data_IF_763121254970
#
_entry.id   IF_763121254970
#
_cell.length_a   1.000
_cell.length_b   1.000
_cell.length_c   1.000
_cell.angle_alpha   90.00
_cell.angle_beta   90.00
_cell.angle_gamma   90.00
#
_symmetry.space_group_name_H-M   'P 1'
#
loop_
_entity.id
_entity.type
_entity.pdbx_description
1 polymer ?
#
# COMPACT_ATOMS: atom_id res chain seq x y z
N UNK A 1 19.67 5.91 -2.52
CA UNK A 1 18.77 5.39 -2.32
C UNK A 1 18.54 3.56 -2.44
N UNK A 2 19.44 2.83 -2.00
CA UNK A 2 19.83 1.51 -1.83
C UNK A 2 20.05 1.27 -0.82
N UNK A 3 19.66 2.00 0.65
CA UNK A 3 19.93 1.09 1.97
C UNK A 3 18.12 1.07 3.13
N UNK A 4 17.09 1.96 2.57
CA UNK A 4 16.19 1.34 2.95
C UNK A 4 15.12 0.26 2.58
N UNK A 5 15.37 -0.21 1.10
CA UNK A 5 14.67 -1.83 0.82
C UNK A 5 15.55 -3.07 1.52
N UNK A 6 16.87 -2.87 2.30
CA UNK A 6 17.17 -4.04 2.98
C UNK A 6 15.92 -4.03 4.25
N UNK A 7 16.07 -3.10 5.15
CA UNK A 7 15.24 -3.29 6.45
C UNK A 7 13.74 -3.81 6.33
N UNK A 8 12.74 -3.00 5.26
CA UNK A 8 12.10 -3.85 5.52
C UNK A 8 11.45 -5.40 5.02
N UNK A 9 12.38 -6.04 4.21
CA UNK A 9 12.31 -6.94 3.75
C UNK A 9 13.14 -8.13 5.09
N UNK A 10 13.92 -7.47 5.93
CA UNK A 10 14.70 -8.81 7.21
C UNK A 10 13.05 -8.55 8.23
N UNK A 11 12.38 -7.55 7.96
CA UNK A 11 11.12 -7.60 8.74
C UNK A 11 10.02 -8.81 8.41
N UNK A 12 9.44 -8.73 7.12
CA UNK A 12 9.00 -9.37 6.27
C UNK A 12 9.35 -11.00 6.41
N UNK A 13 10.10 -11.35 6.23
CA UNK A 13 10.71 -12.56 6.15
C UNK A 13 10.72 -13.14 7.50
N UNK A 14 10.46 -12.79 8.54
CA UNK A 14 10.65 -12.62 10.07
C UNK A 14 9.11 -13.22 10.84
N UNK A 15 7.68 -12.45 10.33
CA UNK A 15 6.42 -12.48 9.93
C UNK A 15 6.29 -13.80 8.99
N UNK A 16 6.73 -14.05 7.94
CA UNK A 16 6.58 -15.49 7.41
C UNK A 16 7.39 -16.94 7.79
N UNK A 17 8.34 -16.49 8.79
CA UNK A 17 9.19 -17.77 9.50
C UNK A 17 7.70 -17.63 10.51
N UNK A 18 7.56 -16.62 10.97
CA UNK A 18 6.95 -16.77 12.15
C UNK A 18 5.19 -17.56 11.82
N UNK A 19 4.14 -17.52 11.04
CA UNK A 19 3.32 -17.59 10.44
C UNK A 19 3.43 -19.31 10.15
N UNK A 20 4.56 -19.92 8.79
CA UNK A 20 4.51 -20.96 8.69
C UNK A 20 5.37 -21.83 9.84
N UNK A 21 5.94 -21.12 10.54
CA UNK A 21 6.00 -21.83 11.99
C UNK A 21 4.76 -22.07 12.98
N UNK A 22 3.73 -21.11 13.02
CA UNK A 22 2.55 -21.25 13.71
C UNK A 22 1.79 -22.41 13.03
N UNK A 23 1.77 -22.17 11.39
CA UNK A 23 0.99 -23.26 10.70
C UNK A 23 1.50 -24.58 11.02
N UNK A 24 2.61 -24.79 11.05
CA UNK A 24 3.46 -25.88 11.09
C UNK A 24 3.10 -26.59 12.22
N UNK A 25 3.08 -25.55 13.67
CA UNK A 25 2.96 -26.29 15.15
C UNK A 25 1.56 -26.68 15.12
N UNK A 26 0.41 -25.88 14.64
CA UNK A 26 -0.76 -26.20 14.38
C UNK A 26 -0.95 -27.65 13.44
N UNK A 27 -0.59 -27.36 12.92
CA UNK A 27 -0.57 -28.90 12.04
C UNK A 27 -0.22 -29.91 12.50
N UNK A 28 1.19 -29.69 12.82
CA UNK A 28 2.42 -30.79 13.33
C UNK A 28 1.17 -31.31 14.97
N UNK A 29 0.86 -30.75 15.40
CA UNK A 29 -0.01 -30.84 16.86
C UNK A 29 -0.89 -31.55 16.48
N UNK A 30 -2.35 -31.28 15.62
CA UNK A 30 -3.28 -31.78 15.08
C UNK A 30 -2.82 -33.28 14.56
N UNK A 31 -1.71 -33.16 13.88
CA UNK A 31 -1.36 -35.19 13.90
C UNK A 31 -0.39 -35.48 15.03
N UNK A 32 0.45 -35.36 15.89
CA UNK A 32 0.56 -35.70 16.56
C UNK A 32 -0.41 -36.32 17.76
N UNK A 33 -1.98 -35.43 17.94
CA UNK A 33 -2.49 -35.76 19.16
C UNK A 33 -3.52 -36.91 18.34
N UNK A 34 -3.75 -36.76 16.82
CA UNK A 34 -4.44 -38.21 16.07
C UNK A 34 -3.93 -39.03 16.32
N UNK A 35 -2.36 -38.91 16.42
CA UNK A 35 -1.66 -40.52 16.59
C UNK A 35 -1.54 -41.18 17.96
N UNK A 36 -2.15 -39.90 19.02
CA UNK A 36 -1.23 -40.81 20.25
C UNK A 36 -2.46 -41.53 21.37
N UNK A 37 -3.83 -40.87 20.84
CA UNK A 37 -5.66 -41.00 21.38
C UNK A 37 -5.24 -42.70 22.15
N UNK A 38 -4.86 -43.64 21.66
CA UNK A 38 -4.57 -45.19 22.39
C UNK A 38 -3.85 -45.39 23.51
N UNK A 39 -2.81 -44.35 23.99
CA UNK A 39 -1.75 -45.00 25.19
C UNK A 39 -1.12 -43.96 25.61
N UNK A 40 -1.58 -42.76 26.56
CA UNK A 40 -0.62 -41.99 27.55
C UNK A 40 -1.83 -41.48 28.64
N UNK A 41 -0.88 -41.26 29.74
CA UNK A 41 -1.32 -40.89 30.89
C UNK A 41 -1.64 -39.33 30.91
N UNK A 42 -2.84 -38.93 31.74
CA UNK A 42 -3.82 -38.18 31.62
C UNK A 42 -3.27 -36.97 32.04
N UNK A 43 -2.75 -36.92 33.12
CA UNK A 43 -1.77 -35.62 33.59
C UNK A 43 -0.69 -35.09 32.55
N UNK A 44 0.06 -35.30 31.82
CA UNK A 44 0.95 -35.08 30.72
C UNK A 44 -0.10 -34.39 29.89
N UNK A 45 -0.89 -34.72 29.44
CA UNK A 45 -2.19 -34.32 28.10
C UNK A 45 -2.43 -32.81 28.92
N UNK A 46 -2.94 -32.91 30.22
CA UNK A 46 -2.86 -31.80 30.51
C UNK A 46 -2.58 -30.55 30.80
N UNK A 47 -1.31 -30.40 31.38
CA UNK A 47 0.17 -30.27 31.30
C UNK A 47 0.43 -29.09 29.72
N UNK A 48 0.38 -29.69 29.00
CA UNK A 48 0.92 -30.06 27.51
C UNK A 48 -0.33 -29.02 26.92
N UNK A 49 -1.74 -29.03 26.95
CA UNK A 49 -2.77 -28.71 26.45
C UNK A 49 -3.24 -27.25 26.99
N UNK A 50 -2.80 -27.15 28.65
CA UNK A 50 -2.72 -25.51 29.02
C UNK A 50 -2.01 -24.38 28.65
N UNK A 51 -0.39 -25.24 28.21
CA UNK A 51 0.56 -23.72 27.91
C UNK A 51 0.16 -23.59 26.25
N UNK A 52 -0.63 -24.74 25.46
CA UNK A 52 -1.46 -24.38 24.09
C UNK A 52 -2.40 -23.43 24.03
N UNK A 53 -3.36 -23.29 25.03
CA UNK A 53 -3.98 -22.36 25.08
C UNK A 53 -3.49 -20.88 25.62
N UNK A 54 -2.46 -21.13 26.59
CA UNK A 54 -1.76 -19.37 26.78
C UNK A 54 -1.02 -19.38 25.22
N UNK A 55 -0.32 -20.26 24.68
CA UNK A 55 0.05 -19.56 22.85
C UNK A 55 -0.78 -18.95 22.27
N UNK A 56 -2.16 -19.06 22.11
CA UNK A 56 -3.06 -18.58 21.78
C UNK A 56 -3.53 -17.55 22.08
N UNK A 57 -3.57 -16.91 23.40
CA UNK A 57 -3.88 -15.74 24.34
C UNK A 57 -2.67 -15.04 24.05
N UNK A 58 -1.60 -15.32 24.09
CA UNK A 58 -0.30 -14.26 23.76
C UNK A 58 -0.52 -14.09 22.48
N UNK A 59 -0.73 -14.56 21.20
CA UNK A 59 -1.13 -13.95 19.78
C UNK A 59 -2.11 -13.43 19.81
N UNK A 60 -3.36 -13.16 20.58
CA UNK A 60 -4.51 -12.76 20.87
C UNK A 60 -4.13 -11.22 20.97
N UNK A 61 -3.73 -11.52 22.00
CA UNK A 61 -2.69 -10.02 22.91
C UNK A 61 -1.92 -9.37 21.97
N UNK A 62 -0.61 -10.06 21.36
CA UNK A 62 0.29 -9.44 20.73
C UNK A 62 -0.53 -8.96 19.13
N UNK A 63 -1.39 -9.58 18.64
CA UNK A 63 -2.01 -8.88 17.31
C UNK A 63 -2.99 -7.62 17.88
N UNK A 64 -3.69 -8.11 18.88
CA UNK A 64 -4.94 -6.61 19.47
C UNK A 64 -3.91 -4.91 19.57
N UNK A 65 -2.89 -5.45 20.40
CA UNK A 65 -1.80 -4.48 21.02
C UNK A 65 -1.18 -3.89 19.06
N UNK A 66 -0.63 -4.64 18.56
CA UNK A 66 -0.40 -4.28 16.94
C UNK A 66 -0.90 -3.51 16.47
N UNK A 67 -2.47 -4.01 16.46
CA UNK A 67 -3.87 -3.31 15.86
C UNK A 67 -4.18 -2.07 16.05
N UNK A 68 -3.95 -1.68 17.29
CA UNK A 68 -3.90 -0.71 18.20
C UNK A 68 -2.59 0.59 17.68
N UNK A 69 -1.71 0.14 17.50
CA UNK A 69 -0.58 0.66 17.04
C UNK A 69 -0.82 1.09 15.51
N UNK A 70 -1.40 0.25 14.79
CA UNK A 70 -1.76 0.77 12.82
C UNK A 70 -2.61 1.54 13.08
N UNK A 71 -3.75 1.06 13.89
CA UNK A 71 -4.55 2.36 14.07
C UNK A 71 -4.46 3.66 13.87
N UNK A 72 -3.50 4.14 15.46
CA UNK A 72 -2.78 5.37 15.69
C UNK A 72 -2.33 5.81 14.37
N UNK A 73 -1.21 5.02 13.46
CA UNK A 73 -0.11 5.19 12.72
C UNK A 73 -1.23 5.66 11.76
N UNK A 74 -2.31 5.12 11.27
CA UNK A 74 -3.15 5.47 10.26
C UNK A 74 -3.66 6.74 10.45
N UNK A 75 -4.26 7.24 11.91
CA UNK A 75 -5.11 8.17 12.00
C UNK A 75 -4.24 9.36 12.20
N UNK A 76 -2.66 9.04 11.67
CA UNK A 76 -1.69 10.57 11.86
C UNK A 76 -1.55 9.92 10.12
N UNK A 77 -1.47 9.75 9.00
CA UNK A 77 -1.64 9.36 7.58
C UNK A 77 -2.62 10.37 7.06
N UNK A 78 -3.84 9.67 7.99
CA UNK A 78 -5.17 10.33 7.56
C UNK A 78 -4.98 12.03 7.96
N UNK A 79 -4.66 12.21 8.59
CA UNK A 79 -4.59 13.66 8.92
C UNK A 79 -3.84 13.93 7.98
N UNK A 80 -2.71 13.73 7.87
CA UNK A 80 -1.29 14.23 6.31
C UNK A 80 -2.02 14.29 4.85
N UNK A 81 -2.96 13.38 4.81
CA UNK A 81 -3.55 13.29 3.88
C UNK A 81 -4.74 14.23 3.17
N UNK A 82 -5.57 14.61 4.85
CA UNK A 82 -6.45 15.28 4.78
C UNK A 82 -5.72 16.55 4.30
N UNK A 83 -4.81 17.04 5.12
CA UNK A 83 -3.94 18.39 4.41
C UNK A 83 -3.32 18.43 3.38
N UNK A 84 -3.04 17.54 2.75
CA UNK A 84 -2.81 17.71 1.33
C UNK A 84 -4.03 17.92 0.76
N UNK A 85 -5.01 17.14 0.80
CA UNK A 85 -6.14 16.99 -0.16
C UNK A 85 -6.89 18.98 0.59
N UNK A 86 -6.74 19.54 1.30
CA UNK A 86 -7.23 20.68 1.85
C UNK A 86 -6.58 21.73 0.89
N UNK A 87 -5.43 21.59 0.63
CA UNK A 87 -4.34 22.29 -0.33
C UNK A 87 -4.64 22.13 -1.40
N UNK A 88 -5.25 21.15 -2.21
CA UNK A 88 -5.64 20.61 -3.68
C UNK A 88 -6.65 20.13 -3.63
N UNK A 89 -8.07 21.03 -3.13
CA UNK A 89 -9.06 19.78 -3.60
C UNK A 89 -9.79 19.13 -4.92
N UNK A 90 -9.53 19.80 -5.71
CA UNK A 90 -9.82 19.69 -7.44
C UNK A 90 -8.96 18.84 -7.46
N UNK A 91 -7.47 18.65 -7.46
CA UNK A 91 -6.81 17.53 -7.86
C UNK A 91 -6.43 16.20 -6.84
N UNK A 92 -7.02 16.18 -5.46
CA UNK A 92 -6.72 15.09 -4.36
C UNK A 92 -8.52 14.77 -4.29
N UNK A 93 -9.10 15.06 -4.73
CA UNK A 93 -10.46 14.65 -4.50
C UNK A 93 -10.94 13.12 -4.74
N UNK A 94 -10.05 12.80 -5.65
CA UNK A 94 -9.98 11.28 -5.81
C UNK A 94 -9.67 10.43 -4.93
N UNK A 95 -8.72 10.54 -4.19
CA UNK A 95 -7.73 10.31 -3.25
C UNK A 95 -8.76 10.21 -1.73
N UNK A 96 -9.06 11.28 -1.67
CA UNK A 96 -9.76 11.39 0.10
C UNK A 96 -11.18 10.36 -0.52
N UNK A 97 -11.88 10.15 -2.04
CA UNK A 97 -12.73 9.32 -1.82
C UNK A 97 -12.60 7.85 -1.48
N UNK A 98 -11.04 7.55 -2.13
CA UNK A 98 -10.06 6.15 -1.92
C UNK A 98 -9.99 5.98 -0.54
N UNK A 99 -9.71 6.85 0.04
CA UNK A 99 -9.95 6.86 1.77
C UNK A 99 -10.95 6.04 1.99
N UNK A 100 -11.80 6.83 2.28
CA UNK A 100 -13.34 6.81 2.86
C UNK A 100 -13.72 5.80 2.62
N UNK A 101 -13.73 5.38 0.79
CA UNK A 101 -14.11 3.54 0.65
C UNK A 101 -13.20 2.79 1.16
N UNK A 102 -11.41 2.99 1.71
CA UNK A 102 -11.00 2.00 2.38
C UNK A 102 -11.54 2.40 3.55
N UNK A 103 -11.47 2.95 4.46
CA UNK A 103 -11.91 3.24 5.86
C UNK A 103 -13.88 2.20 6.04
N UNK A 104 -14.62 2.64 5.16
CA UNK A 104 -15.72 1.85 4.74
C UNK A 104 -15.21 0.61 4.92
N UNK A 105 -14.65 0.03 3.74
CA UNK A 105 -14.10 -1.44 3.44
C UNK A 105 -13.69 -2.35 4.91
N UNK A 106 -12.68 -1.88 5.72
CA UNK A 106 -12.57 -2.39 6.69
C UNK A 106 -13.37 -2.06 7.81
N UNK A 107 -14.13 -1.10 8.08
CA UNK A 107 -15.42 -1.31 8.97
C UNK A 107 -16.49 -2.40 8.72
N UNK A 108 -16.74 -2.37 7.58
CA UNK A 108 -17.23 -3.38 6.99
C UNK A 108 -16.51 -4.97 7.45
N UNK A 109 -15.68 -5.15 6.94
CA UNK A 109 -15.17 -7.03 7.61
C UNK A 109 -15.20 -6.72 8.67
N UNK A 110 -14.24 -5.59 9.84
CA UNK A 110 -14.35 -5.73 11.63
C UNK A 110 -15.63 -5.84 12.07
N UNK A 111 -16.78 -5.29 11.65
CA UNK A 111 -18.15 -5.73 11.89
C UNK A 111 -18.41 -6.89 11.87
N UNK A 112 -18.33 -7.64 10.55
CA UNK A 112 -18.58 -9.07 10.54
C UNK A 112 -17.98 -9.77 11.40
N UNK A 113 -16.74 -9.92 11.25
CA UNK A 113 -15.87 -10.47 12.25
C UNK A 113 -16.35 -10.07 13.67
N UNK A 114 -16.73 -9.43 14.11
CA UNK A 114 -16.89 -9.19 15.37
C UNK A 114 -18.22 -9.97 15.57
N UNK A 115 -19.34 -9.36 14.64
CA UNK A 115 -20.51 -10.55 15.06
C UNK A 115 -20.54 -12.04 14.64
N UNK A 116 -19.63 -12.05 13.99
CA UNK A 116 -18.84 -13.76 13.91
C UNK A 116 -18.54 -14.51 15.36
N UNK A 117 -17.66 -13.67 15.52
CA UNK A 117 -16.90 -13.89 17.14
C UNK A 117 -18.06 -13.80 18.10
N UNK A 118 -18.71 -13.21 18.36
CA UNK A 118 -19.92 -13.08 19.29
C UNK A 118 -20.73 -14.23 19.15
N UNK A 119 -21.25 -14.72 18.21
CA UNK A 119 -22.08 -16.02 17.79
C UNK A 119 -20.80 -17.12 18.45
N UNK A 120 -19.73 -17.19 18.32
CA UNK A 120 -18.65 -18.18 19.05
C UNK A 120 -18.88 -18.30 20.14
N UNK A 121 -18.77 -17.19 20.87
CA UNK A 121 -18.79 -16.98 22.51
C UNK A 121 -20.02 -17.15 22.94
N UNK A 122 -20.59 -17.02 22.50
CA UNK A 122 -22.19 -17.59 22.77
C UNK A 122 -22.52 -19.00 22.86
N UNK A 123 -21.85 -19.62 21.75
CA UNK A 123 -22.41 -21.14 21.31
C UNK A 123 -21.01 -21.52 22.51
N UNK A 124 -20.01 -21.61 22.46
CA UNK A 124 -18.82 -22.24 23.13
C UNK A 124 -18.65 -21.47 25.01
N UNK A 125 -19.53 -21.09 25.17
CA UNK A 125 -19.51 -20.21 26.77
C UNK A 125 -18.24 -19.56 27.05
N UNK A 126 -18.25 -18.86 26.29
CA UNK A 126 -16.52 -18.06 26.09
C UNK A 126 -16.89 -16.87 26.66
N UNK A 127 -15.95 -16.00 27.14
CA UNK A 127 -15.68 -15.21 27.56
C UNK A 127 -14.41 -14.14 28.02
N UNK A 128 -14.89 -12.60 27.63
CA UNK A 128 -13.64 -11.82 27.39
C UNK A 128 -13.30 -11.14 28.46
N UNK A 129 -12.20 -11.30 28.62
CA UNK A 129 -11.94 -10.50 29.95
C UNK A 129 -11.62 -8.85 29.80
N UNK A 130 -11.27 -7.93 30.82
CA UNK A 130 -11.21 -6.51 30.84
C UNK A 130 -10.05 -6.21 29.95
N UNK A 131 -9.15 -6.68 29.52
CA UNK A 131 -7.72 -7.04 29.03
C UNK A 131 -8.07 -7.51 27.27
N UNK A 132 -9.38 -7.64 26.94
CA UNK A 132 -9.33 -8.29 25.77
C UNK A 132 -9.10 -9.65 25.67
N UNK A 133 -8.37 -10.94 26.59
CA UNK A 133 -8.35 -11.96 26.51
C UNK A 133 -9.51 -12.85 26.88
N UNK A 134 -9.60 -14.07 25.80
CA UNK A 134 -10.93 -14.81 25.74
C UNK A 134 -10.33 -16.63 26.19
N UNK A 135 -11.82 -16.87 27.09
CA UNK A 135 -11.62 -18.17 27.72
C UNK A 135 -12.27 -18.70 27.43
N UNK A 136 -12.70 -19.89 26.92
CA UNK A 136 -13.85 -20.76 26.94
C UNK A 136 -13.60 -21.93 27.96
N UNK A 137 -15.12 -22.49 28.14
CA UNK A 137 -15.08 -23.62 29.24
C UNK A 137 -14.46 -24.37 28.81
N UNK A 138 -14.56 -24.93 27.74
CA UNK A 138 -14.02 -26.10 26.90
C UNK A 138 -13.08 -25.86 25.60
N UNK A 139 -11.78 -25.09 26.30
CA UNK A 139 -11.03 -24.79 25.40
C UNK A 139 -10.52 -26.00 24.30
N UNK A 140 -10.33 -26.71 24.66
CA UNK A 140 -9.88 -28.05 23.23
C UNK A 140 -11.05 -28.55 22.58
N UNK A 141 -12.48 -28.03 22.47
CA UNK A 141 -13.68 -28.09 21.85
C UNK A 141 -13.05 -28.10 20.14
N UNK A 142 -13.08 -28.92 18.97
CA UNK A 142 -13.14 -28.21 17.84
C UNK A 142 -14.37 -27.72 17.42
N UNK A 143 -14.29 -26.87 16.08
CA UNK A 143 -15.23 -26.70 15.68
C UNK A 143 -16.05 -27.65 15.26
N UNK A 144 -15.35 -28.54 14.18
CA UNK A 144 -16.71 -29.66 13.80
C UNK A 144 -16.99 -30.82 14.67
N UNK A 145 -17.20 -30.26 16.16
CA UNK A 145 -17.49 -31.28 16.68
C UNK A 145 -18.90 -30.46 17.78
N UNK A 146 -19.36 -29.71 16.71
CA UNK A 146 -20.60 -28.89 17.22
C UNK A 146 -21.40 -28.71 15.44
N UNK A 147 -22.66 -28.72 16.06
CA UNK A 147 -23.86 -28.87 14.89
C UNK A 147 -23.75 -28.29 13.87
N UNK A 148 -23.23 -29.08 12.90
CA UNK A 148 -22.33 -28.87 11.15
C UNK A 148 -23.66 -27.98 10.70
N UNK A 149 -24.67 -27.81 10.82
CA UNK A 149 -25.21 -27.40 9.92
C UNK A 149 -25.12 -25.70 9.80
N UNK A 150 -25.10 -24.90 10.96
CA UNK A 150 -25.17 -23.48 11.46
C UNK A 150 -23.71 -23.36 10.97
N UNK A 151 -22.40 -24.50 10.97
CA UNK A 151 -21.24 -23.76 10.98
C UNK A 151 -20.89 -23.96 9.29
N UNK A 152 -21.79 -25.05 8.59
CA UNK A 152 -21.09 -25.03 7.40
C UNK A 152 -21.31 -23.69 6.10
N UNK A 153 -22.58 -23.21 6.81
CA UNK A 153 -23.16 -22.06 5.85
C UNK A 153 -22.18 -20.78 6.44
N UNK A 154 -21.76 -20.75 8.07
CA UNK A 154 -20.61 -19.93 8.58
C UNK A 154 -19.28 -19.78 7.64
N UNK A 155 -19.05 -21.06 7.69
CA UNK A 155 -17.71 -21.24 6.53
C UNK A 155 -17.39 -20.54 5.76
N UNK A 156 -18.53 -20.69 4.79
CA UNK A 156 -18.88 -20.35 3.22
C UNK A 156 -19.19 -18.69 3.10
N UNK A 157 -20.16 -18.31 4.32
CA UNK A 157 -20.40 -16.65 4.43
C UNK A 157 -18.94 -15.64 4.81
N UNK A 158 -18.41 -16.58 5.71
CA UNK A 158 -17.06 -16.12 6.42
C UNK A 158 -16.08 -16.02 5.16
N UNK A 159 -15.50 -16.50 4.27
CA UNK A 159 -15.00 -16.67 3.17
C UNK A 159 -15.42 -15.85 2.25
N UNK A 160 -16.64 -15.86 1.82
CA UNK A 160 -17.35 -14.87 0.76
C UNK A 160 -16.98 -13.74 0.99
N UNK A 161 -17.03 -13.40 2.19
CA UNK A 161 -17.15 -11.86 2.98
C UNK A 161 -15.66 -11.34 2.68
N UNK A 162 -14.37 -12.36 3.03
CA UNK A 162 -13.13 -11.92 2.86
C UNK A 162 -12.83 -11.60 1.74
N UNK A 163 -13.02 -12.49 0.71
CA UNK A 163 -13.15 -13.01 -1.03
C UNK A 163 -13.76 -11.56 -1.25
N UNK A 164 -14.79 -10.95 -0.85
CA UNK A 164 -15.49 -10.04 -1.49
C UNK A 164 -14.96 -8.58 -0.75
N UNK A 165 -14.42 -8.44 -0.03
CA UNK A 165 -13.50 -7.51 0.53
C UNK A 165 -12.12 -7.30 0.26
N UNK A 166 -11.66 -8.40 0.11
CA UNK A 166 -9.99 -7.81 -0.86
C UNK A 166 -10.60 -7.92 -2.05
N UNK A 167 -11.12 -7.92 -3.09
CA UNK A 167 -11.56 -7.58 -4.34
C UNK A 167 -11.83 -6.22 -4.47
N UNK A 168 -12.81 -5.89 -3.75
CA UNK A 168 -12.87 -4.51 -3.70
C UNK A 168 -12.29 -3.70 -3.42
N UNK A 169 -11.33 -4.13 -2.40
CA UNK A 169 -9.89 -3.61 -2.09
C UNK A 169 -8.50 -2.77 -3.38
N UNK A 170 -8.70 -4.32 -3.90
CA UNK A 170 -8.34 -4.35 -5.24
C UNK A 170 -8.70 -3.32 -5.84
N UNK A 171 -10.24 -3.43 -6.23
CA UNK A 171 -10.86 -2.47 -7.31
C UNK A 171 -10.62 -1.02 -6.69
N UNK A 172 -10.27 -0.56 -5.39
CA UNK A 172 -9.81 0.67 -5.31
C UNK A 172 -8.55 1.25 -6.07
N UNK A 173 -7.46 0.63 -6.22
CA UNK A 173 -6.15 0.71 -6.56
C UNK A 173 -5.88 0.43 -8.21
N UNK A 174 -5.38 1.77 -8.85
CA UNK A 174 -5.31 1.43 -10.31
C UNK A 174 -4.55 0.26 -10.72
N UNK A 175 -5.05 -0.58 -11.68
CA UNK A 175 -4.26 -1.69 -12.23
C UNK A 175 -2.61 -1.61 -11.69
N UNK A 176 -2.46 -0.19 -12.35
CA UNK A 176 -0.89 -0.14 -12.67
C UNK A 176 0.10 -0.01 -11.31
N UNK A 177 -0.93 0.25 -10.27
CA UNK A 177 -0.65 0.69 -9.48
C UNK A 177 -0.84 -0.73 -8.14
N UNK A 178 -1.63 -2.03 -8.51
CA UNK A 178 -1.34 -3.20 -7.87
C UNK A 178 -0.36 -3.83 -7.29
N UNK A 179 0.51 -3.82 -8.55
CA UNK A 179 1.84 -4.33 -7.84
C UNK A 179 2.94 -3.02 -7.16
N UNK A 180 2.65 -2.66 -6.93
CA UNK A 180 3.61 -1.91 -5.96
C UNK A 180 2.94 -1.47 -4.19
N UNK A 181 1.63 -1.88 -4.44
CA UNK A 181 1.08 -2.09 -3.65
C UNK A 181 0.53 -3.84 -3.26
N UNK A 182 1.61 -4.36 -2.67
CA UNK A 182 1.56 -6.38 -2.52
C UNK A 182 0.30 -6.01 -1.63
N UNK A 183 -1.00 -6.51 -2.08
CA UNK A 183 -1.71 -7.17 -1.92
C UNK A 183 -1.73 -8.46 -0.89
N UNK A 184 -0.57 -7.95 0.33
CA UNK A 184 -0.56 -9.35 1.17
C UNK A 184 -1.94 -9.31 2.50
N UNK A 185 -2.36 -8.59 2.09
CA UNK A 185 -3.50 -8.31 3.39
C UNK A 185 -4.72 -9.57 3.46
N UNK A 186 -3.99 -10.46 3.07
CA UNK A 186 -4.50 -11.48 3.22
C UNK A 186 -3.75 -12.89 3.18
N UNK A 187 -1.69 -13.30 3.53
CA UNK A 187 -1.32 -14.03 3.07
C UNK A 187 -1.33 -15.64 4.17
N UNK A 188 -2.42 -15.93 4.23
CA UNK A 188 -2.99 -16.76 4.22
C UNK A 188 -2.82 -17.82 3.31
N UNK A 189 -1.86 -17.54 1.78
CA UNK A 189 -1.24 -18.70 0.89
C UNK A 189 -2.84 -18.64 -0.04
N UNK A 190 -3.52 -17.78 -0.01
CA UNK A 190 -4.82 -17.83 -1.37
C UNK A 190 -4.10 -17.00 -2.52
N UNK A 191 -3.22 -17.65 -3.21
CA UNK A 191 -3.28 -17.08 -4.91
C UNK A 191 -4.20 -17.38 -5.24
N UNK A 192 -4.67 -16.55 -5.95
CA UNK A 192 -5.96 -16.53 -6.94
C UNK A 192 -6.31 -18.02 -7.42
N UNK A 193 -4.98 -18.43 -7.68
CA UNK A 193 -5.22 -19.64 -8.76
C UNK A 193 -5.57 -20.72 -7.30
N UNK A 194 -5.35 -20.72 -5.98
CA UNK A 194 -5.20 -21.65 -5.25
C UNK A 194 -6.85 -22.07 -4.74
N UNK A 195 -7.51 -20.94 -5.55
CA UNK A 195 -8.98 -20.17 -5.17
C UNK A 195 -10.16 -21.79 -5.43
N UNK A 196 -9.34 -22.34 -6.78
CA UNK A 196 -9.86 -23.73 -7.23
C UNK A 196 -8.97 -24.62 -6.56
N UNK A 197 -7.98 -25.09 -6.16
CA UNK A 197 -7.48 -25.72 -5.48
C UNK A 197 -8.27 -26.49 -4.16
N UNK A 198 -9.15 -26.97 -4.45
CA UNK A 198 -9.48 -28.35 -3.58
C UNK A 198 -8.20 -28.81 -3.14
N UNK A 199 -7.58 -28.42 -1.83
CA UNK A 199 -6.91 -28.88 -1.26
C UNK A 199 -7.25 -30.14 -1.05
N UNK A 200 -7.26 -31.53 -1.33
CA UNK A 200 -7.90 -33.05 -1.58
C UNK A 200 -9.50 -32.53 -1.29
N UNK A 201 -10.19 -31.57 -1.80
CA UNK A 201 -11.37 -31.37 -1.63
C UNK A 201 -12.23 -30.74 -0.91
N UNK A 202 -11.15 -29.60 0.10
CA UNK A 202 -11.95 -29.31 1.21
C UNK A 202 -11.73 -27.69 0.60
N UNK A 203 -12.66 -26.78 1.52
CA UNK A 203 -13.17 -25.47 0.97
C UNK A 203 -12.37 -25.08 1.74
N UNK A 204 -11.74 -23.62 1.87
CA UNK A 204 -11.10 -22.92 3.10
C UNK A 204 -11.22 -22.44 4.30
N UNK A 205 -12.59 -23.30 4.69
CA UNK A 205 -13.50 -23.19 6.31
C UNK A 205 -13.09 -24.71 6.32
N UNK A 206 -13.04 -26.02 5.43
CA UNK A 206 -12.78 -27.25 5.79
C UNK A 206 -11.30 -27.15 6.16
N UNK A 207 -10.59 -26.27 5.28
CA UNK A 207 -8.90 -25.97 6.21
C UNK A 207 -8.56 -25.86 7.76
N UNK A 208 -9.30 -24.24 7.63
CA UNK A 208 -8.43 -23.27 8.56
C UNK A 208 -9.68 -23.30 10.08
N UNK A 209 -10.83 -23.47 9.33
CA UNK A 209 -11.58 -23.36 11.00
C UNK A 209 -12.59 -24.68 11.61
N UNK A 210 -13.24 -25.97 10.44
CA UNK A 210 -12.98 -26.93 10.51
C UNK A 210 -12.29 -27.71 12.04
N UNK A 211 -11.41 -27.84 11.75
CA UNK A 211 -10.33 -28.74 12.57
C UNK A 211 -9.77 -28.16 13.90
N UNK A 212 -9.86 -26.53 13.79
CA UNK A 212 -8.98 -26.29 15.28
C UNK A 212 -9.74 -26.12 16.57
N UNK A 213 -9.10 -25.74 17.04
CA UNK A 213 -9.26 -25.52 19.01
C UNK A 213 -10.34 -24.58 18.78
N UNK A 214 -11.39 -24.25 19.49
CA UNK A 214 -12.19 -22.97 19.71
C UNK A 214 -11.09 -22.07 20.07
N UNK A 215 -10.30 -22.42 21.09
CA UNK A 215 -8.94 -21.16 21.64
C UNK A 215 -8.26 -20.49 21.02
N UNK A 216 -8.24 -21.20 19.73
CA UNK A 216 -7.11 -20.59 18.32
C UNK A 216 -8.04 -19.32 18.10
N UNK A 217 -9.73 -19.55 18.05
CA UNK A 217 -10.14 -18.61 17.21
C UNK A 217 -10.01 -17.05 16.99
N UNK A 218 -9.88 -16.63 18.82
CA UNK A 218 -9.58 -14.92 18.66
C UNK A 218 -8.25 -14.85 18.16
N UNK A 219 -7.22 -15.48 18.00
CA UNK A 219 -5.84 -15.01 17.94
C UNK A 219 -6.41 -14.92 16.39
N UNK A 220 -7.07 -16.15 15.58
CA UNK A 220 -6.83 -15.74 14.58
C UNK A 220 -7.95 -14.79 13.81
N UNK A 221 -8.90 -14.24 14.48
CA UNK A 221 -9.72 -13.43 14.34
C UNK A 221 -8.97 -11.90 14.66
N UNK A 222 -7.93 -11.97 15.66
CA UNK A 222 -7.16 -10.85 15.66
C UNK A 222 -6.28 -10.66 14.48
N UNK A 223 -5.95 -11.95 14.27
CA UNK A 223 -4.35 -11.95 12.77
C UNK A 223 -5.47 -11.04 11.62
N UNK A 224 -6.75 -11.47 11.43
CA UNK A 224 -7.38 -10.68 10.02
C UNK A 224 -7.80 -9.58 10.57
N UNK A 225 -7.93 -9.07 11.66
CA UNK A 225 -8.27 -7.49 12.06
C UNK A 225 -7.12 -6.93 11.78
N UNK A 226 -6.03 -7.35 12.39
CA UNK A 226 -4.51 -6.81 11.94
C UNK A 226 -4.11 -6.78 10.47
N UNK A 227 -4.54 -7.38 9.56
CA UNK A 227 -4.01 -7.52 7.97
C UNK A 227 -5.46 -6.72 7.61
N UNK A 228 -6.68 -6.34 7.79
CA UNK A 228 -7.18 -5.64 7.23
C UNK A 228 -6.85 -4.15 7.83
N UNK A 229 -6.20 -4.16 9.32
CA UNK A 229 -5.72 -2.47 9.22
C UNK A 229 -4.33 -2.26 8.72
N UNK A 230 -3.88 -3.02 8.74
CA UNK A 230 -2.42 -3.26 7.92
C UNK A 230 -2.74 -2.71 6.26
N UNK A 231 -3.63 -3.08 5.58
CA UNK A 231 -4.29 -3.15 4.02
C UNK A 231 -4.43 -1.91 4.05
N UNK A 232 -5.45 -0.94 4.85
CA UNK A 232 -5.98 0.36 4.99
C UNK A 232 -4.47 1.49 5.23
N UNK A 233 -3.99 1.04 5.96
CA UNK A 233 -2.40 1.95 5.82
C UNK A 233 -1.95 1.53 5.22
N UNK A 234 -1.44 0.93 4.08
CA UNK A 234 -1.07 0.83 2.84
C UNK A 234 -1.13 1.52 1.97
N UNK A 235 -2.63 1.33 1.91
CA UNK A 235 -3.21 2.11 1.30
C UNK A 235 -3.22 3.71 1.70
N UNK A 236 -3.16 4.40 2.63
CA UNK A 236 -3.18 5.23 3.04
C UNK A 236 -1.69 5.85 2.55
N UNK A 237 -0.96 4.87 2.67
CA UNK A 237 0.64 5.37 2.70
C UNK A 237 0.93 5.56 0.73
N UNK A 238 0.71 4.90 -0.02
CA UNK A 238 0.72 4.54 -0.91
C UNK A 238 -0.05 6.25 -1.82
N UNK A 239 -1.29 6.08 -1.39
CA UNK A 239 -1.96 7.66 -1.62
C UNK A 239 -0.96 9.03 -0.95
N UNK A 240 -0.63 8.56 0.02
CA UNK A 240 0.66 10.13 0.14
C UNK A 240 1.95 10.16 -0.52
N UNK A 241 2.27 9.08 -0.58
CA UNK A 241 3.86 8.84 -1.76
C UNK A 241 3.36 9.14 -3.02
N UNK A 242 1.95 8.91 -3.19
CA UNK A 242 1.44 9.81 -5.14
C UNK A 242 1.08 11.18 -5.01
N UNK A 243 0.71 11.09 -3.82
CA UNK A 243 0.72 12.99 -3.81
C UNK A 243 1.83 13.49 -3.27
N UNK A 244 2.63 13.38 -3.01
CA UNK A 244 4.15 13.93 -2.50
C UNK A 244 5.20 13.77 -3.32
N UNK A 245 4.81 12.62 -4.35
CA UNK A 245 5.59 12.93 -6.12
C UNK A 245 5.23 14.12 -6.95
N UNK A 246 3.77 14.03 -6.41
CA UNK A 246 3.72 15.17 -7.17
C UNK A 246 4.69 16.89 -6.76
N UNK A 247 4.00 16.90 -5.42
CA UNK A 247 4.80 18.27 -4.63
C UNK A 247 6.12 17.88 -4.41
N UNK A 248 6.78 16.58 -4.85
CA UNK A 248 8.64 16.69 -4.61
C UNK A 248 8.88 17.13 -6.23
N UNK A 249 8.37 16.91 -7.37
CA UNK A 249 8.49 17.34 -8.62
C UNK A 249 9.18 18.49 -8.67
N UNK A 250 8.73 19.73 -7.88
CA UNK A 250 8.87 21.17 -8.08
C UNK A 250 10.07 21.28 -7.68
N UNK A 251 10.81 20.71 -6.47
CA UNK A 251 12.59 21.00 -6.17
C UNK A 251 13.25 20.59 -6.56
N UNK A 252 13.30 20.06 -7.78
CA UNK A 252 14.85 19.42 -8.40
C UNK A 252 15.51 20.69 -9.47
N UNK A 253 16.81 20.76 -9.39
CA UNK A 253 17.89 21.23 -10.35
C UNK A 253 17.21 21.38 -11.53
N UNK A 254 16.89 22.40 -11.95
CA UNK A 254 16.37 22.39 -13.84
C UNK A 254 17.53 23.66 -14.15
N UNK A 255 17.82 23.15 -15.48
CA UNK A 255 18.89 23.43 -16.19
C UNK A 255 18.05 23.57 -18.03
N UNK A 256 18.59 25.00 -18.20
CA UNK A 256 18.02 25.47 -19.13
C UNK A 256 19.49 25.14 -20.03
N UNK A 257 19.10 24.27 -21.35
CA UNK A 257 20.59 23.82 -22.26
C UNK A 257 19.86 24.86 -23.87
N UNK A 258 20.87 25.61 -24.25
CA UNK A 258 21.14 26.17 -25.34
C UNK A 258 21.79 25.28 -26.18
N UNK A 259 21.36 24.90 -27.67
CA UNK A 259 21.83 23.91 -28.39
C UNK A 259 21.94 24.78 -29.85
N UNK A 260 22.81 25.39 -30.03
CA UNK A 260 22.87 25.93 -31.42
C UNK A 260 23.27 25.28 -32.58
N UNK A 261 23.05 25.57 -33.64
CA UNK A 261 23.20 25.06 -34.78
C UNK A 261 24.60 25.41 -35.45
N UNK A 262 24.85 26.91 -34.97
CA UNK A 262 26.13 27.09 -34.80
C UNK A 262 26.27 28.14 -33.99
N UNK A 263 27.49 28.45 -33.19
CA UNK A 263 27.85 29.31 -31.99
C UNK A 263 28.00 30.62 -32.89
N UNK A 264 28.39 31.03 -34.63
CA UNK A 264 28.79 31.77 -35.44
C UNK A 264 27.99 31.69 -36.71
N UNK A 265 27.41 32.88 -36.58
CA UNK A 265 26.97 32.71 -38.79
C UNK A 265 27.38 34.53 -38.78
N UNK A 266 27.15 34.26 -40.17
CA UNK A 266 27.22 35.52 -41.07
C UNK A 266 26.19 36.23 -41.03
N UNK A 267 26.25 37.96 -41.08
CA UNK A 267 25.69 38.71 -41.33
C UNK A 267 24.98 38.35 -43.05
N UNK A 268 23.52 38.51 -42.11
CA UNK A 268 22.35 37.95 -42.88
C UNK A 268 21.66 36.96 -43.15
N UNK A 269 22.70 35.88 -42.20
CA UNK A 269 21.72 34.02 -42.26
C UNK A 269 21.00 34.11 -41.16
N UNK A 270 20.24 33.06 -40.99
CA UNK A 270 19.59 32.90 -39.91
C UNK A 270 20.17 32.12 -38.60
N UNK A 271 20.07 32.98 -37.75
CA UNK A 271 20.90 31.84 -36.29
C UNK A 271 19.37 30.88 -35.58
N UNK A 272 20.00 29.46 -35.41
CA UNK A 272 18.99 28.93 -35.15
C UNK A 272 19.44 27.95 -33.56
N UNK A 273 18.64 27.85 -32.85
CA UNK A 273 19.36 26.92 -31.31
C UNK A 273 17.93 26.54 -30.83
N UNK A 274 17.73 25.13 -30.32
CA UNK A 274 17.08 24.17 -29.69
C UNK A 274 16.97 25.03 -28.18
N UNK A 275 15.87 25.57 -27.45
CA UNK A 275 16.61 25.39 -26.25
C UNK A 275 15.55 24.32 -25.60
N UNK A 276 16.24 23.54 -24.76
CA UNK A 276 15.42 22.42 -24.36
C UNK A 276 15.65 22.52 -22.44
N UNK A 277 14.76 22.25 -21.83
CA UNK A 277 15.12 21.95 -20.56
C UNK A 277 15.28 20.83 -19.84
N UNK A 278 16.26 20.61 -18.96
CA UNK A 278 16.49 18.85 -18.48
C UNK A 278 16.69 19.69 -17.10
N UNK A 279 15.90 18.55 -16.30
CA UNK A 279 15.66 18.11 -15.04
C UNK A 279 16.46 16.94 -14.67
N UNK A 280 16.53 17.01 -13.41
CA UNK A 280 17.52 15.59 -12.51
C UNK A 280 16.58 14.69 -11.82
N UNK A 281 15.09 14.89 -12.27
CA UNK A 281 13.91 13.91 -11.27
C UNK A 281 12.50 14.24 -13.06
N UNK A 282 11.66 13.41 -12.37
CA UNK A 282 10.26 13.41 -12.83
C UNK A 282 9.91 14.47 -14.28
N UNK A 283 9.84 14.11 -14.65
CA UNK A 283 9.41 15.33 -15.60
C UNK A 283 7.75 16.30 -15.53
N UNK A 284 8.29 17.65 -15.57
CA UNK A 284 7.28 18.49 -14.98
C UNK A 284 6.46 18.90 -16.37
N UNK A 285 5.41 19.82 -15.78
CA UNK A 285 4.74 20.58 -16.36
C UNK A 285 5.04 22.01 -17.21
N UNK A 286 6.21 21.55 -17.95
CA UNK A 286 6.48 22.95 -18.66
C UNK A 286 5.38 23.67 -19.25
N UNK A 287 5.16 24.96 -18.94
CA UNK A 287 3.73 25.28 -19.45
C UNK A 287 4.39 26.77 -20.71
N UNK A 288 5.57 27.14 -20.43
CA UNK A 288 5.92 27.99 -21.61
C UNK A 288 7.47 28.22 -21.78
N UNK A 289 8.33 28.06 -22.78
CA UNK A 289 9.29 28.52 -22.81
C UNK A 289 8.95 30.43 -23.66
N UNK A 290 9.76 31.04 -23.23
CA UNK A 290 9.95 32.81 -23.87
C UNK A 290 11.32 32.95 -24.06
N UNK A 291 11.73 34.01 -25.36
CA UNK A 291 13.11 33.80 -25.38
C UNK A 291 13.07 35.77 -26.19
N UNK A 292 13.57 36.33 -25.24
CA UNK A 292 13.49 37.91 -24.92
C UNK A 292 11.92 38.34 -24.79
N UNK A 293 11.58 37.46 -23.79
CA UNK A 293 9.83 37.89 -22.96
C UNK A 293 8.96 37.41 -24.64
N UNK A 294 9.18 36.84 -25.79
CA UNK A 294 8.28 36.27 -26.48
C UNK A 294 8.42 34.82 -26.73
N UNK A 295 6.89 34.40 -26.37
CA UNK A 295 6.76 32.55 -25.94
C UNK A 295 6.68 32.13 -27.40
N UNK A 296 7.58 30.99 -27.48
CA UNK A 296 7.74 30.36 -28.58
C UNK A 296 7.01 29.17 -28.59
N UNK A 297 6.92 28.18 -29.69
CA UNK A 297 6.23 27.02 -29.77
C UNK A 297 7.29 25.73 -28.97
N UNK A 298 6.74 25.09 -28.12
CA UNK A 298 8.02 24.00 -27.73
C UNK A 298 7.03 22.52 -27.85
N UNK A 299 7.55 21.61 -27.68
CA UNK A 299 7.17 20.32 -28.01
C UNK A 299 8.49 19.21 -27.18
N UNK A 300 7.75 18.21 -26.59
CA UNK A 300 8.20 17.39 -25.72
C UNK A 300 9.54 18.25 -24.49
N UNK A 301 9.53 19.20 -24.17
CA UNK A 301 10.20 19.93 -23.29
C UNK A 301 11.22 20.77 -24.36
N UNK A 302 11.63 21.09 -25.95
CA UNK A 302 12.21 22.01 -26.41
C UNK A 302 11.45 22.67 -26.98
N UNK A 303 12.07 23.96 -27.30
CA UNK A 303 11.41 25.22 -28.33
C UNK A 303 12.73 25.32 -29.05
N UNK A 304 12.34 25.36 -30.75
CA UNK A 304 13.01 26.19 -31.52
C UNK A 304 13.42 27.82 -31.61
N UNK A 305 15.04 28.45 -31.35
CA UNK A 305 14.49 29.68 -31.69
C UNK A 305 15.42 30.30 -32.98
N UNK A 306 14.73 31.08 -33.85
CA UNK A 306 15.29 31.64 -35.18
C UNK A 306 15.39 33.15 -35.23
N UNK A 307 16.30 33.37 -35.42
CA UNK A 307 16.79 35.19 -35.30
C UNK A 307 17.52 35.03 -37.29
N UNK A 308 16.99 36.19 -37.91
CA UNK A 308 18.00 37.08 -38.53
C UNK A 308 18.86 37.95 -38.29
N UNK A 309 19.88 37.75 -38.92
CA UNK A 309 21.22 38.57 -37.95
C UNK A 309 21.85 39.18 -38.83
N UNK A 310 21.20 40.42 -38.24
CA UNK A 310 21.85 41.57 -39.36
C UNK A 310 23.03 42.19 -38.85
N UNK A 311 23.17 42.59 -37.80
CA UNK A 311 24.29 43.33 -36.81
C UNK A 311 25.38 42.18 -36.95
N UNK A 312 26.95 42.58 -37.21
CA UNK A 312 27.86 41.94 -36.73
C UNK A 312 28.35 42.57 -35.05
N UNK A 313 29.25 41.26 -34.40
CA UNK A 313 28.59 41.81 -33.20
C UNK A 313 28.60 40.40 -32.41
N UNK A 314 28.87 40.43 -30.84
CA UNK A 314 28.49 39.11 -30.14
C UNK A 314 26.93 40.04 -29.70
N UNK A 315 26.27 38.91 -29.33
CA UNK A 315 24.59 39.11 -29.25
C UNK A 315 24.04 38.22 -28.14
N UNK A 316 23.41 38.97 -27.17
CA UNK A 316 22.36 37.97 -26.36
C UNK A 316 21.06 37.59 -26.30
N UNK A 317 20.49 36.99 -25.65
CA UNK A 317 19.47 36.54 -25.61
C UNK A 317 18.86 36.02 -24.12
N UNK A 318 17.81 36.50 -23.53
CA UNK A 318 17.77 35.67 -22.30
C UNK A 318 16.46 34.89 -22.74
N UNK A 319 16.36 33.74 -22.04
CA UNK A 319 15.80 32.39 -22.17
C UNK A 319 14.77 32.89 -21.07
N UNK A 320 13.76 32.65 -20.97
CA UNK A 320 12.63 32.10 -19.43
C UNK A 320 12.15 30.80 -19.64
N UNK A 321 11.79 30.02 -18.74
CA UNK A 321 11.12 28.54 -18.81
C UNK A 321 10.40 28.55 -17.61
N UNK A 322 9.42 28.62 -17.87
CA UNK A 322 8.45 28.93 -17.21
C UNK A 322 7.22 27.85 -16.75
N UNK A 323 7.46 27.05 -15.40
CA UNK A 323 6.89 25.87 -14.80
C UNK A 323 6.08 26.70 -13.93
N UNK A 324 4.75 25.72 -14.13
CA UNK A 324 3.42 26.20 -13.27
C UNK A 324 3.53 24.78 -12.26
N UNK A 325 3.75 25.31 -10.77
CA UNK A 325 3.18 23.73 -10.23
C UNK A 325 1.63 23.60 -10.15
N UNK A 326 1.78 21.65 -10.75
CA UNK A 326 0.73 21.30 -11.10
C UNK A 326 -0.72 21.53 -10.14
N UNK A 327 -0.27 21.16 -8.75
CA UNK A 327 -1.00 21.70 -7.74
C UNK A 327 -0.93 22.81 -6.85
N UNK A 328 0.13 23.96 -6.45
CA UNK A 328 -0.11 25.09 -6.27
C UNK A 328 -0.42 26.03 -7.13
N UNK A 329 -0.75 25.94 -8.20
CA UNK A 329 -0.61 26.85 -9.46
C UNK A 329 0.72 28.16 -9.50
N UNK A 330 1.62 27.91 -8.35
CA UNK A 330 2.35 28.57 -8.64
C UNK A 330 3.58 28.74 -9.43
N UNK A 331 4.19 30.14 -9.58
CA UNK A 331 4.79 29.85 -10.65
C UNK A 331 6.42 29.98 -10.42
N UNK A 332 6.98 29.43 -11.49
CA UNK A 332 8.62 28.99 -11.38
C UNK A 332 9.11 29.52 -12.65
N UNK A 333 10.29 30.14 -12.27
CA UNK A 333 11.00 30.94 -13.30
C UNK A 333 12.30 30.62 -13.34
N UNK A 334 12.49 29.97 -14.34
CA UNK A 334 14.16 29.67 -14.65
C UNK A 334 14.43 30.56 -15.52
N UNK A 335 15.83 31.49 -15.41
CA UNK A 335 16.32 32.27 -16.54
C UNK A 335 17.09 31.76 -16.90
N UNK A 336 17.93 31.84 -18.00
CA UNK A 336 19.60 32.09 -18.08
C UNK A 336 19.73 32.65 -19.46
N UNK A 337 20.93 33.41 -19.68
CA UNK A 337 21.19 34.59 -20.89
C UNK A 337 22.60 33.70 -21.85
N UNK A 338 22.01 33.57 -22.70
CA UNK A 338 22.69 32.74 -24.36
C UNK A 338 23.29 34.09 -25.17
N UNK A 339 24.52 33.41 -25.54
CA UNK A 339 25.43 34.84 -26.97
C UNK A 339 25.25 33.79 -27.98
N UNK A 340 25.37 34.22 -29.15
CA UNK A 340 26.10 33.85 -30.30
C UNK A 340 26.87 35.16 -31.16
N UNK A 341 27.30 35.05 -32.15
CA UNK A 341 28.34 35.60 -32.77
C UNK A 341 28.12 36.00 -34.18
N UNK A 342 28.09 37.30 -34.34
CA UNK A 342 27.99 37.50 -36.04
C UNK A 342 28.92 38.52 -36.72
N UNK A 343 29.29 37.53 -37.93
CA UNK A 343 30.54 37.86 -38.69
C UNK A 343 30.18 38.54 -39.89
N UNK A 344 30.90 40.01 -40.51
CA UNK A 344 30.62 40.17 -41.37
C UNK A 344 30.94 39.30 -42.58
N UNK A 345 30.37 39.77 -43.59
CA UNK A 345 30.24 38.62 -45.10
C UNK A 345 31.41 39.46 -45.88
#
# INVERSE_FOLDING_TARGET
MKQTTAYNKGMDNLFFAFLFIFVVLIIGYALFFSSIGNNLNSNRIHYESASMVKSFQFFEIQYYSSNEEIKNKYKILRRLNSYMIDEAPDYFSRYQKILELSEALEDNITQHLGEVFDLILIEFNGSVSDYGITTFENPFIKISDFNQYHLNNFGVLFSEKIMTWRQRYLDLIPPDDQFLLPFWGVELGFKQKSLNLEIDGHTLYDFFLKEISISAIPALFRLIEYEVSITKKKVAKHIMASMGSVFHSSNLDHFIVNIPVSDTVYQGDLYSADISMVSIGPQQNLTEIRVNNNKIPFYEYSGKYEKVTNEPGTHTYDVEVVIRHPVTGSIYIYSNIFEYTVIPR
#
